data_IF_148750547501
#
_entry.id   IF_148750547501
#
_cell.length_a   1.000
_cell.length_b   1.000
_cell.length_c   1.000
_cell.angle_alpha   90.00
_cell.angle_beta   90.00
_cell.angle_gamma   90.00
#
_symmetry.space_group_name_H-M   'P 1'
#
loop_
_entity.id
_entity.type
_entity.pdbx_description
1 polymer ?
#
# COMPACT_ATOMS: atom_id res chain seq x y z
N UNK A 1 -39.27 45.22 5.14
CA UNK A 1 -38.81 45.46 4.18
C UNK A 1 -37.20 46.28 4.00
N UNK A 2 -36.06 45.68 5.17
CA UNK A 2 -34.90 46.05 5.26
C UNK A 2 -34.28 45.07 5.13
N UNK A 3 -34.41 43.44 6.30
CA UNK A 3 -33.27 42.52 6.37
C UNK A 3 -33.03 41.56 5.36
N UNK A 4 -34.39 41.83 3.94
CA UNK A 4 -34.00 40.88 2.76
C UNK A 4 -32.92 42.24 1.67
N UNK A 5 -32.58 42.93 1.93
CA UNK A 5 -31.43 43.94 1.49
C UNK A 5 -30.07 43.38 1.86
N UNK A 6 -30.26 42.63 2.62
CA UNK A 6 -28.55 42.83 3.60
C UNK A 6 -28.31 41.30 3.25
N UNK A 7 -29.37 40.13 2.72
CA UNK A 7 -29.18 39.30 2.37
C UNK A 7 -28.52 38.71 1.18
N UNK A 8 -29.01 39.77 -0.07
CA UNK A 8 -28.66 39.60 -1.31
C UNK A 8 -27.51 40.55 -1.51
N UNK A 9 -26.95 41.22 -0.79
CA UNK A 9 -25.69 42.33 -0.28
C UNK A 9 -23.95 41.09 0.09
N UNK A 10 -24.30 40.13 0.45
CA UNK A 10 -23.43 39.34 1.19
C UNK A 10 -23.46 38.06 -0.04
N UNK A 11 -24.08 38.09 -0.95
CA UNK A 11 -23.73 36.80 -1.84
C UNK A 11 -23.43 37.11 -2.92
N UNK A 12 -22.79 38.26 -3.26
CA UNK A 12 -22.40 38.86 -4.58
C UNK A 12 -20.86 39.24 -4.06
N UNK A 13 -20.07 39.43 -3.21
CA UNK A 13 -19.16 39.45 -3.28
C UNK A 13 -17.68 38.81 -2.91
N UNK A 14 -18.04 37.17 -3.89
CA UNK A 14 -17.09 36.03 -3.64
C UNK A 14 -17.00 35.45 -4.89
N UNK A 15 -17.26 35.66 -6.31
CA UNK A 15 -17.29 35.06 -7.49
C UNK A 15 -15.82 35.90 -7.95
N UNK A 16 -14.74 35.71 -7.59
CA UNK A 16 -14.00 35.70 -8.24
C UNK A 16 -13.64 34.64 -9.18
N UNK A 17 -13.30 34.19 -10.41
CA UNK A 17 -12.78 33.15 -11.08
C UNK A 17 -11.38 32.59 -10.45
N UNK A 18 -12.03 31.81 -9.84
CA UNK A 18 -10.52 31.48 -9.15
C UNK A 18 -9.30 30.67 -10.33
N UNK A 19 -8.60 32.20 -10.90
CA UNK A 19 -8.14 31.71 -11.91
C UNK A 19 -6.94 30.28 -11.02
N UNK A 20 -6.51 29.58 -12.28
CA UNK A 20 -5.93 29.05 -11.29
C UNK A 20 -4.59 29.31 -11.90
N UNK A 21 -4.13 30.15 -10.84
CA UNK A 21 -2.46 30.34 -10.71
C UNK A 21 -2.18 28.75 -10.89
N UNK A 22 -1.91 28.66 -12.23
CA UNK A 22 -0.11 27.78 -12.68
C UNK A 22 0.88 28.98 -12.12
N UNK A 23 1.69 28.54 -11.34
CA UNK A 23 2.72 29.44 -10.99
C UNK A 23 3.65 29.69 -12.05
N UNK A 24 3.27 30.95 -12.18
CA UNK A 24 3.97 31.43 -13.30
C UNK A 24 5.79 31.57 -13.05
N UNK A 25 6.29 30.41 -13.54
CA UNK A 25 7.76 29.93 -13.67
C UNK A 25 8.45 31.06 -14.80
N UNK A 26 7.94 31.94 -15.27
CA UNK A 26 8.55 33.14 -15.98
C UNK A 26 9.13 33.75 -15.37
N UNK A 27 9.10 34.07 -14.30
CA UNK A 27 10.46 35.02 -13.55
C UNK A 27 11.63 34.28 -12.76
N UNK A 28 11.39 32.76 -13.12
CA UNK A 28 12.55 32.02 -12.36
C UNK A 28 14.18 31.63 -13.71
N UNK A 29 14.10 32.07 -14.56
CA UNK A 29 14.42 31.68 -15.88
C UNK A 29 15.62 32.86 -16.07
N UNK A 30 16.89 32.51 -15.48
CA UNK A 30 18.38 33.40 -16.20
C UNK A 30 18.40 33.28 -18.01
N UNK A 31 18.28 34.04 -18.68
CA UNK A 31 18.45 33.77 -19.76
C UNK A 31 19.52 33.42 -20.43
N UNK A 32 19.73 31.85 -21.09
CA UNK A 32 20.54 30.84 -20.89
C UNK A 32 20.56 29.41 -20.90
N UNK A 33 19.11 28.81 -19.91
CA UNK A 33 18.91 28.07 -19.52
C UNK A 33 17.66 27.38 -20.52
N UNK A 34 17.56 26.12 -20.75
CA UNK A 34 16.86 25.19 -21.49
C UNK A 34 15.27 26.24 -21.00
N UNK A 35 14.93 25.96 -22.30
CA UNK A 35 13.84 26.96 -22.40
C UNK A 35 12.42 26.49 -21.23
N UNK A 36 11.82 27.32 -20.89
CA UNK A 36 10.98 27.76 -19.79
C UNK A 36 9.91 26.12 -20.05
N UNK A 37 9.47 25.63 -21.64
CA UNK A 37 8.81 24.57 -21.64
C UNK A 37 9.50 22.93 -21.57
N UNK A 38 10.96 23.12 -21.46
CA UNK A 38 11.98 22.25 -21.22
C UNK A 38 11.91 21.53 -19.97
N UNK A 39 11.97 22.28 -18.97
CA UNK A 39 11.55 22.26 -17.63
C UNK A 39 10.13 21.85 -16.92
N UNK A 40 9.11 22.94 -17.28
CA UNK A 40 7.92 22.27 -17.47
C UNK A 40 7.61 21.11 -17.73
N UNK A 41 8.20 20.47 -19.03
CA UNK A 41 8.13 18.88 -19.37
C UNK A 41 8.44 17.93 -18.73
N UNK A 42 9.96 18.30 -18.18
CA UNK A 42 10.46 17.59 -17.42
C UNK A 42 9.62 17.48 -15.86
N UNK A 43 9.35 18.17 -15.24
CA UNK A 43 8.08 18.48 -13.93
C UNK A 43 7.04 17.61 -14.48
N UNK A 44 6.51 17.79 -15.44
CA UNK A 44 5.34 16.99 -16.02
C UNK A 44 5.83 15.35 -15.98
N UNK A 45 6.96 15.00 -16.38
CA UNK A 45 7.17 13.66 -16.52
C UNK A 45 7.54 13.24 -14.67
N UNK A 46 7.99 14.02 -13.99
CA UNK A 46 8.29 13.27 -13.02
C UNK A 46 7.31 13.71 -12.07
N UNK A 47 6.28 14.16 -12.38
CA UNK A 47 4.88 14.36 -12.17
C UNK A 47 4.39 13.15 -12.28
N UNK A 48 4.48 12.51 -13.49
CA UNK A 48 3.55 11.68 -14.15
C UNK A 48 3.95 9.65 -13.62
N UNK A 49 5.56 9.84 -13.71
CA UNK A 49 6.16 8.94 -12.68
C UNK A 49 5.89 8.41 -10.94
N UNK A 50 5.48 9.70 -10.32
CA UNK A 50 5.38 10.50 -8.84
C UNK A 50 4.16 9.64 -8.54
N UNK A 51 2.62 10.17 -9.80
CA UNK A 51 1.48 9.40 -9.49
C UNK A 51 1.37 8.08 -9.75
N UNK A 52 2.29 7.25 -10.59
CA UNK A 52 2.55 5.83 -10.95
C UNK A 52 3.09 4.98 -9.91
N UNK A 53 3.99 5.46 -8.86
CA UNK A 53 4.70 4.99 -7.92
C UNK A 53 3.89 4.40 -6.92
N UNK A 54 2.29 5.01 -6.06
CA UNK A 54 1.84 4.13 -5.56
C UNK A 54 1.47 2.89 -6.20
N UNK A 55 0.91 2.86 -7.21
CA UNK A 55 0.14 1.61 -7.89
C UNK A 55 1.49 0.81 -7.83
N UNK A 56 3.10 1.16 -8.13
CA UNK A 56 4.09 0.40 -8.19
C UNK A 56 4.10 -0.55 -7.04
N UNK A 57 4.39 0.54 -6.10
CA UNK A 57 4.68 0.02 -4.55
C UNK A 57 3.79 -1.19 -4.26
N UNK A 58 2.00 -1.15 -4.55
CA UNK A 58 0.76 -2.21 -4.17
C UNK A 58 1.49 -3.50 -5.57
N UNK A 59 2.06 -3.01 -6.79
CA UNK A 59 2.25 -4.38 -7.32
C UNK A 59 3.37 -5.12 -7.43
N UNK A 60 4.69 -4.30 -7.03
CA UNK A 60 6.14 -5.01 -6.76
C UNK A 60 6.49 -5.15 -5.41
N UNK A 61 5.48 -5.02 -4.50
CA UNK A 61 5.93 -4.73 -2.92
C UNK A 61 5.38 -5.97 -2.30
N UNK A 62 5.98 -5.85 -0.62
CA UNK A 62 5.27 -6.48 0.56
C UNK A 62 3.91 -5.84 0.66
N UNK A 63 4.09 -4.38 0.59
CA UNK A 63 2.69 -3.79 1.10
C UNK A 63 1.17 -4.28 1.25
N UNK A 64 1.29 -4.68 0.41
CA UNK A 64 -0.42 -4.87 0.07
C UNK A 64 -0.64 -6.28 1.13
N UNK A 65 0.37 -7.20 1.79
CA UNK A 65 0.34 -8.07 2.66
C UNK A 65 0.13 -7.12 4.10
N UNK A 66 1.10 -6.44 4.77
CA UNK A 66 0.93 -5.62 5.70
C UNK A 66 -0.34 -4.92 5.67
N UNK A 67 -0.78 -3.60 4.85
CA UNK A 67 -1.89 -3.12 5.00
C UNK A 67 -3.05 -3.86 5.12
N UNK A 68 -3.12 -5.18 4.99
CA UNK A 68 -4.58 -5.98 4.84
C UNK A 68 -4.15 -6.95 6.51
N UNK A 69 -3.26 -7.22 6.80
CA UNK A 69 -3.44 -7.51 8.35
C UNK A 69 -3.26 -6.35 8.69
N UNK A 70 -2.65 -5.69 8.87
CA UNK A 70 -2.94 -4.32 9.49
C UNK A 70 -4.40 -4.18 9.60
N UNK A 71 -5.44 -4.67 8.37
CA UNK A 71 -6.58 -3.93 8.84
C UNK A 71 -7.64 -4.97 9.08
N UNK A 72 -7.24 -5.76 9.40
CA UNK A 72 -7.50 -7.10 9.73
C UNK A 72 -7.67 -6.95 11.20
N UNK A 73 -6.78 -6.69 11.91
CA UNK A 73 -6.54 -6.48 13.11
C UNK A 73 -7.51 -5.38 13.86
N UNK A 74 -7.33 -4.22 12.85
CA UNK A 74 -8.22 -2.66 13.36
C UNK A 74 -9.55 -3.56 13.73
N UNK A 75 -10.32 -4.21 12.72
CA UNK A 75 -11.71 -4.96 12.48
C UNK A 75 -11.38 -5.61 14.28
N UNK A 76 -10.32 -6.97 14.04
CA UNK A 76 -10.94 -7.64 14.78
C UNK A 76 -11.02 -7.17 16.61
N UNK A 77 -9.89 -6.03 16.93
CA UNK A 77 -10.68 -5.51 17.95
C UNK A 77 -11.53 -4.78 18.73
N UNK A 78 -11.86 -4.39 16.79
CA UNK A 78 -13.33 -3.62 17.49
C UNK A 78 -13.81 -2.50 17.15
N UNK A 79 -12.41 -1.82 17.29
CA UNK A 79 -12.58 -0.11 16.99
C UNK A 79 -12.61 0.81 15.85
N UNK A 80 -13.60 1.53 16.36
CA UNK A 80 -14.02 2.41 14.41
C UNK A 80 -13.24 2.97 14.14
N UNK A 81 -12.66 3.82 14.66
CA UNK A 81 -11.48 4.41 13.73
C UNK A 81 -10.44 5.07 14.33
N UNK A 82 -9.33 3.96 15.41
CA UNK A 82 -8.69 4.03 15.61
C UNK A 82 -7.78 2.39 15.82
N UNK A 83 -6.68 2.34 15.29
CA UNK A 83 -5.73 3.65 14.94
C UNK A 83 -5.88 4.31 13.64
N UNK A 84 -5.70 5.14 13.20
CA UNK A 84 -6.61 6.30 11.90
C UNK A 84 -6.14 5.54 10.44
N UNK A 85 -6.60 5.60 9.60
CA UNK A 85 -6.29 4.94 8.30
C UNK A 85 -4.72 5.31 8.17
N UNK A 86 -4.21 6.62 8.02
CA UNK A 86 -3.08 7.04 8.01
C UNK A 86 -2.61 5.93 8.55
N UNK A 87 -1.85 5.97 9.93
CA UNK A 87 -1.17 5.22 10.71
C UNK A 87 -1.08 3.82 10.47
N UNK A 88 -2.17 3.58 10.09
CA UNK A 88 -2.02 1.74 9.18
C UNK A 88 -0.88 1.69 7.74
N UNK A 89 -1.45 3.15 7.43
CA UNK A 89 -0.48 3.09 5.84
C UNK A 89 0.59 3.54 6.34
N UNK A 90 1.28 4.50 6.85
CA UNK A 90 2.14 4.35 7.23
C UNK A 90 3.43 3.44 8.16
N UNK A 91 2.48 2.48 8.96
CA UNK A 91 3.20 1.86 9.24
C UNK A 91 3.50 0.40 7.88
N UNK A 92 2.41 -0.03 7.55
CA UNK A 92 2.52 -0.65 6.45
C UNK A 92 4.03 -0.28 5.49
N UNK A 93 3.90 1.38 4.85
CA UNK A 93 5.08 1.47 4.26
C UNK A 93 6.41 1.44 4.74
N UNK A 94 6.16 2.02 5.90
CA UNK A 94 7.75 1.67 6.93
C UNK A 94 8.14 0.45 6.85
N UNK A 95 7.42 -0.95 7.41
CA UNK A 95 7.44 -2.11 7.11
C UNK A 95 7.92 -2.40 5.60
N UNK A 96 7.77 -1.85 4.87
CA UNK A 96 7.71 -2.38 3.62
C UNK A 96 9.08 -1.81 3.30
N UNK A 97 9.57 -0.62 3.29
CA UNK A 97 10.44 0.11 3.03
C UNK A 97 11.52 -1.22 4.05
N UNK A 98 11.53 -1.63 5.25
CA UNK A 98 12.09 -2.44 5.58
C UNK A 98 12.60 -3.42 5.20
N UNK A 99 11.86 -4.61 4.79
CA UNK A 99 11.73 -5.73 4.15
C UNK A 99 12.43 -5.43 2.89
N UNK A 100 11.53 -4.77 1.98
CA UNK A 100 12.32 -4.38 0.43
C UNK A 100 13.72 -3.54 0.46
N UNK A 101 14.50 -3.22 1.10
CA UNK A 101 15.78 -2.80 1.50
C UNK A 101 16.54 -3.32 0.92
N UNK A 102 17.20 -4.63 1.13
CA UNK A 102 18.03 -4.98 -0.08
C UNK A 102 17.54 -5.47 -1.99
N UNK A 103 16.56 -4.71 -1.45
CA UNK A 103 15.84 -5.28 -3.28
C UNK A 103 15.72 -3.66 -3.91
N UNK A 104 15.97 -2.71 -3.23
CA UNK A 104 15.92 -1.69 -3.17
C UNK A 104 17.12 -1.18 -3.53
N UNK A 105 18.21 -1.52 -2.58
CA UNK A 105 19.74 -1.25 -2.79
C UNK A 105 20.64 -1.96 -3.95
N UNK A 106 19.81 -3.29 -4.18
CA UNK A 106 20.55 -3.91 -5.80
C UNK A 106 20.29 -2.92 -6.85
N UNK A 107 18.81 -2.72 -7.01
CA UNK A 107 18.41 -1.95 -7.88
C UNK A 107 19.03 -0.67 -8.31
N UNK A 108 19.20 0.18 -6.82
CA UNK A 108 19.84 1.43 -7.01
C UNK A 108 21.57 0.94 -7.44
N UNK A 109 22.04 -0.13 -6.95
CA UNK A 109 23.70 -0.49 -7.61
C UNK A 109 23.72 -0.78 -8.36
N UNK A 110 22.83 -1.28 -8.89
CA UNK A 110 23.19 -2.52 -10.24
C UNK A 110 22.52 -1.83 -11.85
N UNK A 111 21.38 -0.68 -11.59
CA UNK A 111 20.87 -0.16 -12.58
C UNK A 111 20.65 1.21 -12.65
N UNK A 112 20.00 1.82 -11.21
CA UNK A 112 19.71 3.52 -11.11
C UNK A 112 21.22 4.28 -11.18
N UNK A 113 22.24 4.04 -10.42
CA UNK A 113 23.69 4.64 -10.59
C UNK A 113 24.57 4.39 -11.46
N UNK A 114 24.47 2.84 -12.32
CA UNK A 114 24.95 3.22 -13.72
C UNK A 114 24.60 4.09 -14.95
N UNK A 115 23.14 4.44 -14.53
CA UNK A 115 22.19 5.08 -15.63
C UNK A 115 22.46 6.51 -15.78
N UNK A 116 22.69 7.02 -14.23
CA UNK A 116 23.03 8.09 -14.00
C UNK A 116 24.18 8.79 -14.22
N UNK A 117 25.58 7.50 -14.27
CA UNK A 117 26.74 7.61 -14.28
C UNK A 117 27.33 7.28 -16.35
N UNK A 118 26.15 7.77 -16.68
CA UNK A 118 25.74 7.15 -18.07
C UNK A 118 26.50 5.91 -18.76
N UNK A 119 26.82 4.70 -17.90
CA UNK A 119 27.15 3.51 -18.14
C UNK A 119 26.93 2.65 -18.63
N UNK A 120 25.19 2.99 -19.04
CA UNK A 120 24.57 1.60 -19.39
C UNK A 120 23.03 2.61 -19.95
N UNK A 121 22.65 1.93 -21.13
CA UNK A 121 21.52 2.45 -22.18
C UNK A 121 20.33 2.73 -21.05
N UNK A 122 19.31 3.17 -21.34
CA UNK A 122 17.86 3.08 -20.80
C UNK A 122 16.97 1.64 -20.61
N UNK A 123 17.11 1.34 -21.92
CA UNK A 123 16.98 -0.18 -21.87
C UNK A 123 17.44 -1.30 -20.91
N UNK A 124 18.72 -0.81 -21.07
CA UNK A 124 20.13 -1.95 -20.16
C UNK A 124 19.62 -1.80 -18.87
N UNK A 125 19.36 -0.15 -18.45
CA UNK A 125 18.61 0.22 -16.92
C UNK A 125 17.74 -0.33 -16.46
N UNK A 126 16.32 -0.40 -17.14
CA UNK A 126 14.91 -0.90 -16.98
C UNK A 126 15.21 -2.27 -16.45
N UNK A 127 16.29 -3.05 -17.09
CA UNK A 127 16.25 -5.20 -16.96
C UNK A 127 17.31 -4.85 -15.73
N UNK A 128 18.13 -4.52 -15.59
CA UNK A 128 18.30 -3.82 -14.17
C UNK A 128 18.30 -3.75 -13.00
N UNK A 129 16.94 -2.62 -13.55
CA UNK A 129 16.40 -1.80 -11.89
C UNK A 129 14.79 -3.32 -11.53
N UNK A 130 14.35 -3.90 -13.00
CA UNK A 130 13.91 -4.93 -12.32
C UNK A 130 14.10 -5.82 -12.05
N UNK A 131 15.71 -6.65 -12.62
CA UNK A 131 15.07 -7.86 -11.47
C UNK A 131 15.50 -8.37 -10.51
N UNK A 132 15.73 -7.71 -9.57
CA UNK A 132 15.74 -7.41 -8.04
C UNK A 132 14.60 -7.70 -7.73
N UNK A 133 13.26 -7.00 -8.17
CA UNK A 133 11.94 -6.91 -7.89
C UNK A 133 11.43 -8.28 -8.85
N UNK A 134 12.06 -8.52 -9.49
CA UNK A 134 11.36 -10.27 -10.51
C UNK A 134 11.83 -11.08 -9.64
N UNK A 135 13.20 -11.18 -9.13
CA UNK A 135 13.76 -12.24 -7.83
C UNK A 135 12.94 -12.30 -6.35
N UNK A 136 12.69 -10.86 -5.86
CA UNK A 136 11.59 -10.91 -4.75
C UNK A 136 10.40 -11.22 -5.31
N UNK A 137 9.90 -11.01 -6.17
CA UNK A 137 8.33 -11.52 -6.78
C UNK A 137 7.99 -13.19 -6.37
N UNK A 138 9.30 -13.31 -7.66
CA UNK A 138 9.37 -15.37 -7.92
C UNK A 138 9.72 -16.05 -6.65
N UNK A 139 10.15 -15.28 -5.27
CA UNK A 139 10.63 -16.31 -4.19
C UNK A 139 9.33 -16.04 -3.63
N UNK A 140 8.63 -15.24 -3.49
CA UNK A 140 6.91 -14.98 -2.90
C UNK A 140 6.02 -15.34 -3.28
N UNK A 141 6.04 -15.57 -4.57
CA UNK A 141 4.54 -15.87 -5.41
C UNK A 141 4.89 -17.48 -5.20
N UNK A 142 3.39 -18.17 -5.05
CA UNK A 142 2.66 -18.99 -5.09
C UNK A 142 2.92 -19.49 -6.84
N UNK A 143 3.74 -20.95 -6.97
CA UNK A 143 3.70 -21.43 -8.03
C UNK A 143 2.42 -22.09 -8.93
N UNK A 144 1.09 -22.32 -8.02
CA UNK A 144 -0.09 -22.15 -8.53
C UNK A 144 -0.64 -21.53 -8.92
N UNK A 145 -0.56 -20.04 -8.20
CA UNK A 145 -1.08 -18.88 -8.81
C UNK A 145 -0.08 -18.61 -10.02
N UNK A 146 1.15 -18.61 -10.03
CA UNK A 146 1.71 -18.52 -11.48
C UNK A 146 1.52 -19.49 -12.83
N UNK A 147 1.07 -20.75 -12.47
CA UNK A 147 0.70 -21.77 -13.66
C UNK A 147 -0.74 -21.34 -13.94
N UNK A 148 -1.82 -20.60 -13.09
CA UNK A 148 -2.68 -20.26 -13.87
C UNK A 148 -2.54 -19.47 -14.65
N UNK A 149 -1.79 -18.03 -14.21
CA UNK A 149 -1.46 -17.12 -15.48
C UNK A 149 -0.80 -17.62 -16.08
N UNK A 150 0.23 -18.15 -16.60
CA UNK A 150 0.60 -18.99 -17.69
C UNK A 150 -0.16 -19.81 -18.01
N UNK A 151 -0.96 -20.03 -17.85
CA UNK A 151 -2.57 -21.10 -18.34
C UNK A 151 -3.16 -20.30 -19.43
N UNK A 152 -3.61 -18.88 -18.80
CA UNK A 152 -4.64 -17.61 -19.20
C UNK A 152 -3.72 -17.31 -20.50
N UNK A 153 -2.27 -16.93 -20.07
CA UNK A 153 -1.58 -16.40 -21.05
C UNK A 153 -0.89 -17.27 -22.53
N UNK A 154 -1.38 -18.46 -22.52
CA UNK A 154 -0.86 -19.31 -23.41
C UNK A 154 0.59 -19.65 -23.60
N UNK A 155 1.16 -19.36 -22.05
CA UNK A 155 2.57 -19.56 -22.14
C UNK A 155 3.16 -21.12 -21.51
N UNK A 156 3.86 -21.82 -22.25
CA UNK A 156 3.98 -23.17 -21.45
C UNK A 156 5.37 -22.82 -20.07
N UNK A 157 5.29 -23.44 -19.31
CA UNK A 157 6.13 -23.43 -17.43
C UNK A 157 7.52 -23.74 -18.38
N UNK A 158 7.37 -24.94 -19.74
CA UNK A 158 8.93 -25.12 -20.15
C UNK A 158 9.58 -23.90 -20.94
N UNK A 159 8.59 -22.62 -21.17
CA UNK A 159 9.66 -22.19 -21.82
C UNK A 159 10.16 -20.56 -21.10
N UNK A 160 10.06 -21.02 -19.76
CA UNK A 160 11.08 -19.90 -18.27
C UNK A 160 12.71 -20.13 -18.49
N UNK A 161 12.87 -18.67 -19.20
CA UNK A 161 14.47 -18.20 -19.35
C UNK A 161 14.62 -18.30 -17.89
N UNK A 162 15.79 -19.40 -17.61
CA UNK A 162 16.30 -18.68 -16.19
C UNK A 162 15.32 -20.22 -15.15
N UNK A 163 13.96 -20.23 -14.90
CA UNK A 163 12.67 -20.71 -14.43
C UNK A 163 12.31 -19.77 -13.98
N UNK A 164 12.59 -18.80 -14.71
CA UNK A 164 11.45 -17.15 -13.97
C UNK A 164 10.72 -16.97 -15.06
N UNK A 165 9.15 -16.49 -14.21
CA UNK A 165 8.22 -16.17 -15.48
C UNK A 165 8.67 -15.15 -15.54
N UNK A 166 7.66 -14.73 -16.89
CA UNK A 166 7.75 -13.29 -17.30
C UNK A 166 7.21 -12.49 -16.90
N UNK A 167 7.34 -11.29 -16.90
CA UNK A 167 6.69 -10.14 -15.80
C UNK A 167 5.35 -9.92 -16.16
N UNK A 168 4.91 -9.89 -17.51
CA UNK A 168 3.29 -9.85 -17.48
C UNK A 168 2.41 -11.15 -16.91
N UNK A 169 3.07 -12.00 -16.35
CA UNK A 169 2.49 -13.32 -15.81
C UNK A 169 3.00 -13.24 -13.96
N UNK A 170 4.12 -12.97 -13.91
CA UNK A 170 4.42 -12.61 -12.40
C UNK A 170 3.88 -11.85 -11.58
N UNK A 171 3.37 -10.64 -12.24
CA UNK A 171 2.71 -8.97 -11.42
C UNK A 171 1.47 -9.61 -10.93
N UNK A 172 0.77 -9.85 -12.09
CA UNK A 172 -0.61 -10.40 -11.45
C UNK A 172 -0.76 -12.08 -10.72
N UNK A 173 0.10 -12.83 -11.22
CA UNK A 173 -0.09 -13.96 -9.71
C UNK A 173 0.69 -13.45 -8.03
N UNK A 174 1.86 -12.60 -8.45
CA UNK A 174 2.17 -12.22 -7.07
C UNK A 174 1.21 -11.44 -6.04
N UNK A 175 0.17 -10.39 -7.26
CA UNK A 175 -0.68 -9.72 -6.41
C UNK A 175 -1.21 -10.86 -5.57
N UNK A 176 -2.15 -11.80 -6.42
CA UNK A 176 -3.06 -12.59 -5.69
C UNK A 176 -2.76 -13.30 -4.72
N UNK A 177 -1.09 -14.39 -4.69
CA UNK A 177 -0.72 -14.52 -3.99
C UNK A 177 -0.55 -13.56 -2.61
N UNK A 178 -0.45 -12.52 -2.34
CA UNK A 178 0.15 -11.28 -1.73
C UNK A 178 -1.50 -11.32 -1.04
N UNK A 179 -2.91 -11.02 -1.70
CA UNK A 179 -3.67 -10.70 -1.41
C UNK A 179 -4.09 -11.68 -0.21
N UNK A 180 -4.09 -13.30 -1.15
CA UNK A 180 -4.58 -14.53 -0.21
C UNK A 180 -3.40 -14.76 1.03
N UNK A 181 -2.43 -14.55 0.67
CA UNK A 181 -1.38 -14.37 2.22
C UNK A 181 -2.03 -13.94 3.38
N UNK A 182 -2.17 -11.83 2.78
CA UNK A 182 -2.31 -11.40 4.14
C UNK A 182 -4.08 -11.32 4.49
N UNK A 183 -4.76 -11.93 3.48
CA UNK A 183 -6.08 -12.54 4.22
C UNK A 183 -6.07 -13.77 5.19
N UNK A 184 -4.77 -14.70 4.64
CA UNK A 184 -4.93 -15.91 5.84
C UNK A 184 -4.39 -15.10 6.87
N UNK A 185 -3.50 -14.56 7.33
CA UNK A 185 -2.93 -13.76 8.26
C UNK A 185 -4.26 -13.06 9.26
N UNK A 186 -4.72 -11.97 8.14
CA UNK A 186 -5.90 -11.44 8.84
C UNK A 186 -6.59 -12.13 9.45
N UNK A 187 -6.81 -13.60 9.05
CA UNK A 187 -8.31 -14.41 9.36
C UNK A 187 -7.57 -14.77 10.71
N UNK A 188 -5.90 -15.20 10.91
CA UNK A 188 -6.00 -15.66 11.70
C UNK A 188 -5.61 -14.71 13.01
N UNK A 189 -5.42 -13.58 12.62
CA UNK A 189 -5.58 -12.35 13.88
C UNK A 189 -6.50 -11.81 14.56
N UNK A 190 -7.95 -12.17 13.55
CA UNK A 190 -9.27 -12.08 14.32
C UNK A 190 -9.57 -13.52 14.69
N UNK A 191 -9.25 -14.18 14.51
CA UNK A 191 -9.46 -15.77 15.49
C UNK A 191 -9.58 -15.65 16.74
N UNK A 192 -8.89 -14.93 17.80
CA UNK A 192 -9.00 -14.96 19.17
C UNK A 192 -9.70 -13.90 19.43
N UNK A 193 -9.91 -12.91 19.31
CA UNK A 193 -11.15 -11.69 19.06
C UNK A 193 -12.66 -12.46 19.06
N UNK A 194 -12.55 -12.93 17.68
CA UNK A 194 -14.11 -13.47 17.82
C UNK A 194 -14.29 -14.72 18.47
N UNK A 195 -13.45 -15.14 19.19
CA UNK A 195 -14.12 -16.38 20.41
C UNK A 195 -14.29 -15.45 21.52
N UNK A 196 -13.31 -14.29 21.87
CA UNK A 196 -14.04 -13.15 23.07
C UNK A 196 -15.39 -12.75 22.91
N UNK A 197 -15.51 -12.26 22.04
CA UNK A 197 -17.12 -11.97 21.10
C UNK A 197 -18.11 -13.24 21.41
N UNK A 198 -17.70 -14.20 21.57
CA UNK A 198 -18.85 -15.50 21.11
C UNK A 198 -18.67 -16.08 22.32
N UNK A 199 -18.34 -16.11 23.93
CA UNK A 199 -18.20 -15.82 24.82
C UNK A 199 -18.98 -15.14 25.53
N UNK A 200 -18.39 -13.58 25.40
CA UNK A 200 -19.08 -12.60 25.67
C UNK A 200 -20.81 -12.36 25.60
N UNK A 201 -20.88 -12.63 24.19
CA UNK A 201 -22.15 -12.83 23.86
C UNK A 201 -23.14 -14.30 24.48
N UNK A 202 -22.74 -15.24 24.51
CA UNK A 202 -23.23 -16.08 25.57
C UNK A 202 -23.54 -15.79 26.91
N UNK A 203 -22.74 -15.19 27.59
CA UNK A 203 -22.55 -14.70 29.05
C UNK A 203 -23.53 -13.69 28.86
N UNK A 204 -23.64 -12.60 28.22
CA UNK A 204 -24.55 -11.70 27.96
C UNK A 204 -26.17 -11.83 28.00
N UNK A 205 -26.00 -13.09 27.27
CA UNK A 205 -27.29 -13.68 26.80
C UNK A 205 -27.92 -14.59 27.69
N UNK A 206 -27.12 -15.19 28.55
CA UNK A 206 -27.46 -15.75 30.01
C UNK A 206 -27.97 -14.74 31.36
N UNK A 207 -27.22 -13.97 31.24
CA UNK A 207 -28.03 -12.54 32.62
C UNK A 207 -29.05 -12.05 31.57
N UNK A 208 -29.68 -12.32 30.56
CA UNK A 208 -30.91 -11.63 30.49
C UNK A 208 -30.40 -10.20 29.78
N UNK A 209 -29.62 -9.55 29.71
CA UNK A 209 -29.38 -8.42 28.74
C UNK A 209 -29.55 -8.39 27.44
N UNK A 210 -30.43 -8.63 26.72
CA UNK A 210 -30.90 -7.96 25.71
C UNK A 210 -31.04 -7.33 24.77
N UNK A 211 -30.65 -5.84 25.44
CA UNK A 211 -30.68 -4.57 24.73
C UNK A 211 -29.57 -3.78 24.81
N UNK A 212 -28.45 -4.50 25.20
CA UNK A 212 -26.85 -4.28 25.40
C UNK A 212 -26.06 -4.53 24.07
N UNK A 213 -25.69 -4.25 23.15
CA UNK A 213 -24.88 -4.74 21.79
C UNK A 213 -23.48 -5.56 23.02
N UNK A 214 -23.83 -6.92 22.23
CA UNK A 214 -21.92 -8.05 23.02
C UNK A 214 -20.50 -7.43 22.89
N UNK A 215 -21.14 -6.73 21.67
CA UNK A 215 -19.39 -5.79 21.00
C UNK A 215 -19.49 -4.91 22.16
N UNK A 216 -20.16 -3.96 22.12
CA UNK A 216 -19.83 -3.18 23.50
C UNK A 216 -19.25 -3.69 24.52
N UNK A 217 -19.90 -4.61 24.98
CA UNK A 217 -19.08 -5.33 26.97
C UNK A 217 -17.48 -6.02 26.19
N UNK A 218 -17.59 -6.68 24.88
CA UNK A 218 -16.12 -7.68 24.64
C UNK A 218 -15.24 -6.31 24.08
N UNK A 219 -15.37 -5.16 23.73
CA UNK A 219 -14.48 -4.39 23.52
C UNK A 219 -13.57 -4.56 24.19
N UNK A 220 -13.31 -3.91 25.68
CA UNK A 220 -12.18 -3.84 26.59
C UNK A 220 -11.67 -5.09 27.29
N UNK A 221 -12.50 -6.46 26.88
CA UNK A 221 -11.77 -7.35 27.06
C UNK A 221 -10.93 -7.84 26.29
N UNK A 222 -10.80 -7.67 24.70
CA UNK A 222 -10.38 -7.62 23.20
C UNK A 222 -8.88 -6.74 23.69
N UNK A 223 -9.33 -5.53 24.02
CA UNK A 223 -8.02 -4.52 24.04
C UNK A 223 -7.13 -4.67 25.21
N UNK A 224 -7.70 -5.23 26.30
CA UNK A 224 -6.87 -5.65 27.32
C UNK A 224 -6.36 -7.11 27.20
N UNK A 225 -6.68 -7.96 26.36
CA UNK A 225 -5.97 -9.19 25.80
C UNK A 225 -4.71 -8.58 24.75
N UNK A 226 -5.04 -7.83 23.94
CA UNK A 226 -4.06 -7.19 23.10
C UNK A 226 -3.15 -6.61 23.62
N UNK A 227 -3.50 -5.91 24.36
CA UNK A 227 -2.42 -5.32 25.21
C UNK A 227 -1.27 -6.12 26.16
N UNK A 228 -2.29 -7.15 26.86
CA UNK A 228 -1.09 -7.94 27.43
C UNK A 228 -0.22 -8.94 27.08
N UNK A 229 -0.73 -9.64 25.65
CA UNK A 229 0.10 -10.14 24.92
C UNK A 229 1.04 -9.68 23.75
N UNK A 230 1.26 -8.40 24.53
CA UNK A 230 2.29 -7.34 23.50
C UNK A 230 1.94 -7.35 21.83
N UNK A 231 0.29 -7.52 21.52
CA UNK A 231 0.01 -7.98 20.26
C UNK A 231 0.87 -6.97 19.12
N UNK A 232 0.97 -5.79 19.25
CA UNK A 232 1.68 -5.12 18.08
C UNK A 232 3.05 -5.52 17.75
N UNK A 233 3.98 -6.16 19.23
CA UNK A 233 5.01 -6.52 18.72
C UNK A 233 5.43 -7.93 18.10
N UNK A 234 4.02 -8.74 18.34
CA UNK A 234 3.96 -10.06 17.87
C UNK A 234 3.88 -9.98 16.16
N UNK A 235 2.74 -9.15 16.30
CA UNK A 235 2.29 -9.01 15.12
C UNK A 235 3.20 -8.22 13.85
N UNK A 236 3.71 -7.34 14.16
CA UNK A 236 5.02 -6.93 13.60
C UNK A 236 6.05 -7.52 13.41
N UNK A 237 6.79 -8.05 14.09
CA UNK A 237 7.30 -9.71 14.11
C UNK A 237 6.88 -10.64 13.36
N UNK A 238 5.67 -10.82 13.34
CA UNK A 238 5.29 -12.25 12.67
C UNK A 238 5.34 -11.63 11.33
N UNK A 239 4.84 -10.69 10.86
CA UNK A 239 4.68 -10.02 9.93
C UNK A 239 5.89 -9.56 8.65
N UNK A 240 6.72 -9.19 9.62
CA UNK A 240 7.67 -9.37 9.52
C UNK A 240 9.29 -10.85 8.67
N UNK A 241 8.55 -11.24 9.66
CA UNK A 241 9.26 -12.79 9.49
C UNK A 241 8.98 -13.87 8.56
N UNK A 242 7.55 -13.18 8.24
CA UNK A 242 6.68 -13.68 6.85
C UNK A 242 7.45 -13.41 5.52
N UNK A 243 8.13 -12.97 5.51
CA UNK A 243 9.62 -12.32 4.24
C UNK A 243 10.79 -13.12 4.32
N UNK A 244 11.32 -13.19 5.99
CA UNK A 244 12.43 -13.70 6.26
C UNK A 244 12.57 -15.43 5.76
#
# INVERSE_FOLDING_TARGET
>A
MRLIVFIGIVTVAGITPAAAQLPDLGGLIPTGAPSASGRIVQLLALLTVLSVAPGLLIMVTCFTRFIIALSFLRIGIGLQTTPGNLVLVSLALFLTFYVMGPTFDESWQTGVKPLIEEKITEAEAFERIAAPFKKFMTHHVREKDVRLFEELAGVNPADRVGNEPELRVLLPAFMISELRRGFEIGFLIVLPFLVIDLIVATLTMSMGMMMLPPTAISLPFKVLFFVLLDGWYLLVGSLVRSYS
#
